data_IF_202713377446
#
_entry.id   IF_202713377446
#
_cell.length_a   1.000
_cell.length_b   1.000
_cell.length_c   1.000
_cell.angle_alpha   90.00
_cell.angle_beta   90.00
_cell.angle_gamma   90.00
#
_symmetry.space_group_name_H-M   'P 1'
#
loop_
_entity.id
_entity.type
_entity.pdbx_description
1 polymer ?
#
# COMPACT_ATOMS: atom_id res chain seq x y z
N UNK A 1 2.63 -18.42 6.18
CA UNK A 1 3.43 -18.85 4.77
C UNK A 1 4.50 -19.18 4.71
N UNK A 2 4.25 -19.99 3.04
CA UNK A 2 6.03 -20.99 2.71
C UNK A 2 6.58 -20.02 2.18
N UNK A 3 8.28 -19.84 1.50
CA UNK A 3 9.16 -19.74 0.93
C UNK A 3 8.49 -19.60 -0.33
N UNK A 4 7.49 -20.48 -0.81
CA UNK A 4 7.04 -20.28 -2.08
C UNK A 4 5.58 -19.23 -2.14
N UNK A 5 5.59 -18.65 -1.25
CA UNK A 5 4.56 -17.75 -1.11
C UNK A 5 5.54 -16.11 -1.30
N UNK A 6 6.80 -16.15 -1.10
CA UNK A 6 7.36 -15.07 -1.07
C UNK A 6 7.96 -15.13 -2.85
N UNK A 7 8.51 -16.28 -3.66
CA UNK A 7 8.65 -16.27 -4.60
C UNK A 7 7.38 -16.06 -5.74
N UNK A 8 6.61 -16.69 -5.30
CA UNK A 8 5.04 -15.63 -6.53
C UNK A 8 5.25 -14.55 -6.44
N UNK A 9 4.85 -13.93 -5.30
CA UNK A 9 4.47 -12.77 -4.78
C UNK A 9 5.89 -11.84 -5.28
N UNK A 10 6.70 -11.99 -5.56
CA UNK A 10 7.55 -10.89 -6.33
C UNK A 10 8.26 -11.66 -7.61
N UNK A 11 7.99 -13.06 -8.06
CA UNK A 11 8.11 -12.96 -9.42
C UNK A 11 6.62 -12.36 -10.32
N UNK A 12 5.54 -12.26 -9.74
CA UNK A 12 3.73 -11.58 -10.02
C UNK A 12 4.55 -10.24 -9.98
N UNK A 13 4.80 -9.42 -9.33
CA UNK A 13 5.14 -7.81 -9.17
C UNK A 13 6.21 -7.21 -10.35
N UNK A 14 6.71 -8.49 -10.33
CA UNK A 14 8.65 -8.21 -11.06
C UNK A 14 8.07 -8.17 -12.73
N UNK A 15 6.94 -8.92 -13.04
CA UNK A 15 6.19 -9.32 -14.48
C UNK A 15 4.82 -8.10 -14.72
N UNK A 16 4.54 -7.03 -14.01
CA UNK A 16 3.71 -6.02 -14.11
C UNK A 16 2.29 -6.46 -13.21
N UNK A 17 2.40 -7.64 -13.04
CA UNK A 17 1.25 -7.92 -12.09
C UNK A 17 0.69 -7.30 -10.72
N UNK A 18 -0.87 -7.16 -10.20
CA UNK A 18 -1.37 -7.04 -9.18
C UNK A 18 -1.71 -8.17 -8.25
N UNK A 19 -1.45 -7.93 -7.29
CA UNK A 19 -1.16 -8.99 -6.43
C UNK A 19 -2.32 -8.70 -5.14
N UNK A 20 -3.23 -9.42 -4.74
CA UNK A 20 -4.16 -9.15 -3.38
C UNK A 20 -3.58 -9.62 -2.38
N UNK A 21 -3.28 -9.31 -1.26
CA UNK A 21 -2.94 -9.60 0.26
C UNK A 21 -3.26 -8.83 1.54
N UNK A 22 -3.07 -9.41 2.11
CA UNK A 22 -3.11 -8.78 4.02
C UNK A 22 -1.78 -8.32 4.00
N UNK A 23 -1.99 -7.04 4.19
CA UNK A 23 -1.03 -6.04 5.10
C UNK A 23 -0.94 -6.12 6.25
N UNK A 24 -0.59 -4.81 6.77
CA UNK A 24 -0.49 -4.94 8.39
C UNK A 24 -1.58 -5.07 9.03
N UNK A 25 -2.96 -4.33 8.04
CA UNK A 25 -4.00 -3.74 8.94
C UNK A 25 -5.00 -4.91 8.11
N UNK A 26 -5.42 -4.07 6.87
CA UNK A 26 -6.91 -4.68 5.97
C UNK A 26 -5.94 -5.56 4.32
N UNK A 27 -6.77 -6.52 3.83
CA UNK A 27 -6.42 -6.62 2.82
C UNK A 27 -6.08 -5.32 1.79
N UNK A 28 -5.13 -5.12 1.37
CA UNK A 28 -4.79 -4.64 0.14
C UNK A 28 -5.00 -5.03 -1.43
N UNK A 29 -4.94 -4.38 -2.27
CA UNK A 29 -4.59 -4.75 -3.89
C UNK A 29 -3.07 -4.00 -4.10
N UNK A 30 -1.75 -4.61 -4.28
CA UNK A 30 -0.94 -4.06 -4.51
C UNK A 30 0.21 -3.89 -5.78
N UNK A 31 0.72 -3.17 -6.21
CA UNK A 31 1.03 -2.98 -7.19
C UNK A 31 3.39 -2.34 -7.23
N UNK A 32 3.97 -2.62 -8.19
CA UNK A 32 5.64 -1.86 -8.21
C UNK A 32 5.04 -0.73 -8.19
N UNK A 33 5.42 0.42 -7.29
CA UNK A 33 4.49 2.10 -7.06
C UNK A 33 6.18 2.79 -8.66
N UNK A 34 6.89 1.68 -9.02
CA UNK A 34 7.50 2.45 -10.44
C UNK A 34 7.28 1.87 -11.35
N UNK A 35 5.78 0.89 -11.76
CA UNK A 35 5.50 0.76 -12.93
C UNK A 35 4.22 1.21 -12.73
N UNK A 36 4.55 1.93 -14.21
CA UNK A 36 3.08 3.18 -14.53
C UNK A 36 1.82 2.07 -14.87
N UNK A 37 1.83 1.11 -15.43
CA UNK A 37 1.20 0.25 -16.44
C UNK A 37 0.72 -0.70 -15.29
N UNK A 38 1.20 -1.30 -14.25
CA UNK A 38 0.60 -1.71 -13.13
C UNK A 38 -0.26 -1.22 -11.67
N UNK A 39 0.52 0.26 -12.16
CA UNK A 39 -0.42 1.29 -11.09
C UNK A 39 -1.78 1.16 -11.90
N UNK A 40 -1.78 1.80 -12.70
CA UNK A 40 -2.59 1.83 -13.91
C UNK A 40 -4.17 0.76 -13.76
N UNK A 41 -3.19 -0.64 -13.64
CA UNK A 41 -4.22 -1.75 -13.64
C UNK A 41 -5.23 -1.99 -12.69
N UNK A 42 -4.19 -1.46 -11.35
CA UNK A 42 -5.04 -1.33 -9.78
C UNK A 42 -6.25 -0.21 -9.98
N UNK A 43 -5.69 0.79 -10.36
CA UNK A 43 -6.89 1.93 -10.66
C UNK A 43 -8.32 1.47 -11.68
N UNK A 44 -7.95 0.91 -12.16
CA UNK A 44 -8.65 0.41 -13.45
C UNK A 44 -10.10 -0.64 -12.75
N UNK A 45 -9.30 -1.73 -12.14
CA UNK A 45 -9.76 -3.12 -11.91
C UNK A 45 -10.58 -2.26 -10.37
N UNK A 46 -9.70 -1.54 -9.52
CA UNK A 46 -10.80 -1.05 -8.48
C UNK A 46 -11.69 -0.01 -9.10
N UNK A 47 -11.72 0.43 -10.01
CA UNK A 47 -12.49 1.61 -10.36
C UNK A 47 -12.47 2.96 -9.76
N UNK A 48 -11.07 3.50 -9.37
CA UNK A 48 -10.73 4.18 -8.54
C UNK A 48 -10.57 5.48 -9.21
N UNK A 49 -11.03 6.24 -8.27
CA UNK A 49 -11.23 7.71 -8.95
C UNK A 49 -9.59 8.40 -9.24
N UNK A 50 -9.03 8.37 -10.40
CA UNK A 50 -7.81 9.02 -10.93
C UNK A 50 -6.84 10.19 -10.20
N UNK A 51 -7.95 10.92 -9.71
CA UNK A 51 -7.49 12.01 -8.75
C UNK A 51 -7.44 11.22 -7.32
N UNK A 52 -7.43 10.32 -6.84
CA UNK A 52 -7.17 9.82 -5.39
C UNK A 52 -5.90 9.29 -5.52
N UNK A 53 -4.83 9.64 -4.65
CA UNK A 53 -3.52 8.88 -4.44
C UNK A 53 -3.74 7.91 -3.57
N UNK A 54 -2.76 7.05 -3.78
CA UNK A 54 -2.52 5.75 -3.40
C UNK A 54 -1.49 5.43 -2.02
N UNK A 55 -1.53 5.04 -1.04
CA UNK A 55 -0.32 4.83 -0.27
C UNK A 55 0.58 4.11 -0.38
N UNK A 56 2.07 4.09 -0.73
CA UNK A 56 3.35 3.30 -0.83
C UNK A 56 3.88 2.86 0.33
N UNK A 57 4.16 1.75 0.12
CA UNK A 57 4.34 0.76 1.07
C UNK A 57 6.19 0.98 1.19
N UNK A 58 6.45 1.00 2.11
CA UNK A 58 7.95 0.91 1.93
C UNK A 58 8.45 -0.09 2.91
N UNK A 59 9.87 -0.64 2.60
CA UNK A 59 10.58 -1.84 3.90
C UNK A 59 11.00 -0.78 4.95
N UNK A 60 11.44 0.39 4.69
CA UNK A 60 12.19 1.09 5.61
C UNK A 60 12.47 2.33 5.11
N UNK A 61 12.75 3.53 5.93
CA UNK A 61 12.63 5.00 5.97
C UNK A 61 13.64 5.40 4.78
N UNK A 62 14.66 4.51 4.53
CA UNK A 62 15.73 4.97 3.38
C UNK A 62 15.05 5.05 2.20
N UNK A 63 14.01 4.28 2.06
CA UNK A 63 13.51 4.30 0.69
C UNK A 63 13.07 5.64 0.56
N UNK A 64 12.68 7.14 1.02
CA UNK A 64 12.86 8.48 1.02
C UNK A 64 13.58 9.09 1.78
N UNK A 65 14.82 9.42 1.23
CA UNK A 65 16.01 9.98 2.09
C UNK A 65 15.67 11.48 3.04
N UNK A 66 14.82 12.21 1.77
CA UNK A 66 14.47 13.25 2.47
C UNK A 66 13.47 13.52 3.16
N UNK A 67 12.61 12.43 3.73
CA UNK A 67 11.62 12.74 4.50
C UNK A 67 12.05 11.40 5.44
N UNK A 68 13.06 10.74 5.70
CA UNK A 68 13.16 9.01 6.00
C UNK A 68 12.76 9.53 7.65
N UNK A 69 13.42 10.78 8.51
CA UNK A 69 13.44 10.68 9.87
C UNK A 69 11.54 11.10 10.22
N UNK A 70 11.58 11.55 9.49
CA UNK A 70 9.84 11.82 10.04
C UNK A 70 9.28 10.75 9.93
N UNK A 71 9.43 10.09 8.88
CA UNK A 71 8.83 8.49 8.38
C UNK A 71 8.56 7.61 9.47
N UNK A 72 10.55 7.48 9.74
CA UNK A 72 10.49 6.84 11.15
C UNK A 72 10.24 6.73 12.43
N UNK A 73 10.00 8.21 12.71
CA UNK A 73 9.60 8.73 14.16
C UNK A 73 7.91 8.14 14.10
N UNK A 74 7.41 8.67 13.45
CA UNK A 74 6.01 8.30 13.20
C UNK A 74 5.45 6.33 12.85
N UNK A 75 6.47 6.16 12.26
CA UNK A 75 6.27 4.15 12.13
C UNK A 75 6.27 3.88 13.49
N UNK A 76 8.04 4.11 14.13
CA UNK A 76 7.90 3.57 15.91
C UNK A 76 7.38 4.10 16.88
N UNK A 77 7.10 5.13 16.68
CA UNK A 77 6.14 5.54 17.88
C UNK A 77 4.13 5.54 18.30
N UNK A 78 4.01 5.55 16.58
CA UNK A 78 2.37 5.32 16.52
C UNK A 78 2.12 3.82 16.98
N UNK A 79 1.04 3.44 18.11
CA UNK A 79 0.80 2.28 18.20
C UNK A 79 0.23 1.43 17.07
N UNK A 80 -0.94 2.47 16.00
CA UNK A 80 -1.59 1.77 15.09
C UNK A 80 -0.65 1.80 14.03
N UNK A 81 -0.92 1.42 12.68
CA UNK A 81 0.18 1.50 11.19
C UNK A 81 -0.12 2.90 11.02
N UNK A 82 0.77 3.78 10.53
CA UNK A 82 0.71 4.67 10.30
C UNK A 82 1.36 5.16 9.17
N UNK A 83 0.78 5.86 7.78
CA UNK A 83 0.77 6.09 6.96
C UNK A 83 1.52 7.85 6.84
N UNK A 84 2.04 8.59 6.32
CA UNK A 84 2.42 10.09 6.94
C UNK A 84 2.76 10.30 5.23
N UNK A 85 2.62 11.69 5.43
CA UNK A 85 1.86 12.66 4.16
C UNK A 85 3.39 13.33 4.23
N UNK A 86 4.33 13.03 3.00
CA UNK A 86 5.23 14.34 2.61
C UNK A 86 5.23 14.77 1.09
N UNK A 87 5.82 15.86 1.59
CA UNK A 87 5.90 16.86 0.25
C UNK A 87 6.65 16.16 -0.87
N UNK A 88 6.11 15.78 -2.29
CA UNK A 88 6.75 15.02 -3.24
C UNK A 88 7.78 15.98 -3.62
N UNK A 89 9.13 14.80 -3.74
CA UNK A 89 10.03 15.28 -4.47
C UNK A 89 10.59 14.71 -5.44
N UNK A 90 10.50 13.66 -6.43
CA UNK A 90 10.41 13.27 -8.24
C UNK A 90 9.72 12.19 -8.14
N UNK A 91 8.76 11.67 -7.32
CA UNK A 91 7.65 10.59 -7.59
C UNK A 91 7.27 10.81 -8.99
N UNK A 92 6.66 10.38 -9.88
CA UNK A 92 6.24 10.17 -11.40
C UNK A 92 4.98 10.55 -10.67
N UNK A 93 3.88 11.09 -12.10
CA UNK A 93 2.81 11.76 -11.73
C UNK A 93 1.71 11.06 -11.85
N UNK A 94 1.97 9.11 -11.80
CA UNK A 94 0.91 8.03 -11.76
C UNK A 94 1.06 7.85 -10.40
N UNK A 95 1.71 7.90 -9.69
CA UNK A 95 2.33 8.56 -7.87
C UNK A 95 1.79 9.69 -7.45
N UNK A 96 1.49 10.75 -7.93
CA UNK A 96 1.23 12.20 -7.13
C UNK A 96 -0.07 12.60 -7.69
N UNK A 97 -0.76 12.25 -8.51
CA UNK A 97 -1.72 12.32 -9.65
C UNK A 97 -2.43 13.51 -9.76
N UNK A 98 -1.37 14.38 -9.86
CA UNK A 98 -2.18 15.70 -9.86
C UNK A 98 -1.25 16.09 -8.75
N UNK A 99 -1.17 16.25 -7.29
CA UNK A 99 -0.83 16.29 -6.37
C UNK A 99 0.54 16.80 -5.45
N UNK A 100 0.68 17.74 -4.56
CA UNK A 100 2.14 17.77 -4.53
C UNK A 100 2.70 16.81 -3.25
N UNK A 101 2.03 15.38 -3.25
CA UNK A 101 2.35 14.71 -1.93
C UNK A 101 2.54 13.56 -2.09
N UNK A 102 2.85 12.55 -1.09
CA UNK A 102 3.07 11.13 -1.22
C UNK A 102 2.62 10.93 0.25
N UNK A 103 1.40 9.37 0.69
CA UNK A 103 1.66 9.20 2.04
C UNK A 103 2.16 8.11 1.55
N UNK A 104 3.64 7.59 2.43
CA UNK A 104 4.22 6.41 3.17
C UNK A 104 3.83 5.97 4.38
N UNK A 105 4.10 4.77 4.05
CA UNK A 105 4.12 3.48 5.13
C UNK A 105 5.28 2.70 5.31
N UNK A 106 5.82 2.76 6.25
CA UNK A 106 6.57 1.54 6.72
C UNK A 106 5.69 0.37 7.27
N UNK A 107 6.39 -0.77 6.14
CA UNK A 107 5.27 -2.10 6.71
C UNK A 107 5.86 -2.59 7.81
N UNK A 108 5.17 -3.49 8.72
CA UNK A 108 5.18 -4.41 9.69
C UNK A 108 5.38 -6.03 9.98
N UNK A 109 4.15 -6.20 8.56
CA UNK A 109 4.37 -7.23 8.20
C UNK A 109 5.53 -7.74 7.70
N UNK A 110 5.95 -8.99 8.48
CA UNK A 110 6.91 -9.43 7.77
C UNK A 110 7.17 -9.49 6.09
N UNK A 111 6.51 -10.72 6.00
CA UNK A 111 5.96 -11.00 4.37
C UNK A 111 6.39 -10.29 3.42
N UNK A 112 5.43 -9.04 4.09
CA UNK A 112 5.56 -8.06 3.14
C UNK A 112 6.49 -7.44 3.18
N UNK A 113 7.11 -7.41 4.45
CA UNK A 113 8.60 -6.34 4.32
C UNK A 113 9.49 -7.41 3.20
N UNK A 114 9.47 -8.34 3.59
CA UNK A 114 10.58 -9.21 2.36
C UNK A 114 10.45 -8.95 1.10
N UNK A 115 9.13 -9.08 0.83
CA UNK A 115 8.71 -8.65 -0.66
C UNK A 115 9.45 -7.46 -0.97
N UNK A 116 9.04 -6.31 -0.53
CA UNK A 116 9.32 -4.89 -0.88
C UNK A 116 10.49 -4.73 -0.73
N UNK A 117 11.74 -5.50 -0.01
CA UNK A 117 13.16 -5.38 0.33
C UNK A 117 13.75 -6.27 -1.63
N UNK A 118 12.93 -7.16 -1.81
CA UNK A 118 12.98 -7.63 -3.12
C UNK A 118 12.70 -6.87 -4.23
N UNK A 119 11.45 -5.97 -4.17
CA UNK A 119 11.08 -5.75 -5.57
C UNK A 119 11.43 -4.18 -5.32
N UNK A 120 11.19 -3.62 -3.98
CA UNK A 120 11.22 -1.95 -3.75
C UNK A 120 9.85 -2.06 -3.53
N UNK A 121 9.34 -0.45 -3.38
CA UNK A 121 7.98 -0.06 -3.33
C UNK A 121 6.89 -0.60 -3.77
N UNK A 122 5.48 -0.33 -3.14
CA UNK A 122 4.53 -0.49 -3.80
C UNK A 122 3.48 -0.18 -3.13
N UNK A 123 2.75 0.72 -4.68
CA UNK A 123 1.26 0.91 -3.75
C UNK A 123 0.40 0.17 -3.03
N UNK A 124 -0.73 0.51 -2.52
CA UNK A 124 -1.35 -0.53 -1.54
C UNK A 124 -2.85 0.37 -1.26
N UNK A 125 -3.66 0.85 -1.89
CA UNK A 125 -5.29 0.87 -1.73
C UNK A 125 -5.56 -0.71 -1.25
N UNK A 126 -7.14 -0.54 -0.37
CA UNK A 126 -7.74 -1.60 0.01
C UNK A 126 -8.36 -2.46 -0.97
N UNK A 127 -8.67 -3.76 -0.77
CA UNK A 127 -9.32 -4.59 -1.28
C UNK A 127 -10.29 -4.52 -1.91
N UNK A 128 -10.80 -3.43 -2.47
CA UNK A 128 -12.56 -3.43 -2.78
C UNK A 128 -12.21 -2.68 -4.30
N UNK A 129 -13.25 -2.64 -5.11
CA UNK A 129 -14.19 -1.42 -5.54
C UNK A 129 -14.27 -0.58 -4.92
N UNK A 130 -14.18 0.76 -5.36
CA UNK A 130 -14.51 1.96 -4.93
C UNK A 130 -15.87 2.03 -4.49
N UNK A 131 -15.74 2.95 -3.17
CA UNK A 131 -17.56 3.06 -2.60
C UNK A 131 -18.16 1.59 -1.88
N UNK A 132 -17.38 0.57 -2.19
CA UNK A 132 -17.34 -0.51 -1.28
C UNK A 132 -16.65 -1.16 -0.03
N UNK A 133 -17.34 -1.81 0.87
CA UNK A 133 -16.85 -2.17 1.92
C UNK A 133 -15.13 -3.42 1.51
N UNK A 134 -14.05 -2.94 2.18
CA UNK A 134 -12.76 -3.32 1.99
C UNK A 134 -13.43 -5.18 2.21
N UNK A 135 -12.34 -5.90 1.66
CA UNK A 135 -12.34 -7.44 1.61
C UNK A 135 -11.81 -7.90 2.60
N UNK A 136 -12.62 -9.06 3.94
CA UNK A 136 -11.83 -9.23 4.72
C UNK A 136 -10.98 -10.51 5.28
N UNK A 137 -11.35 -11.17 3.73
CA UNK A 137 -10.89 -12.53 3.27
C UNK A 137 -10.54 -12.38 2.01
N UNK A 138 -10.15 -13.29 1.44
CA UNK A 138 -9.40 -13.57 0.34
C UNK A 138 -10.91 -13.83 -1.13
N UNK A 139 -11.57 -14.61 -0.30
CA UNK A 139 -13.16 -15.13 -0.90
C UNK A 139 -14.05 -13.81 -1.47
N UNK A 140 -13.95 -12.65 -0.30
CA UNK A 140 -14.53 -11.54 -0.56
C UNK A 140 -13.62 -10.82 -2.07
N UNK A 141 -12.64 -10.66 -1.69
CA UNK A 141 -11.67 -10.35 -2.69
C UNK A 141 -11.99 -11.05 -4.05
N UNK A 142 -11.99 -12.34 -4.16
CA UNK A 142 -11.98 -12.55 -5.16
C UNK A 142 -13.35 -12.77 -6.01
N UNK A 143 -14.51 -12.51 -5.20
CA UNK A 143 -16.14 -11.94 -5.50
C UNK A 143 -16.19 -10.61 -5.99
N UNK A 144 -15.18 -9.78 -5.66
CA UNK A 144 -14.66 -8.16 -6.59
C UNK A 144 -14.41 -8.23 -7.30
N UNK A 145 -13.02 -8.97 -7.80
CA UNK A 145 -11.93 -8.69 -8.60
C UNK A 145 -11.94 -10.16 -9.62
N UNK A 146 -12.30 -11.27 -9.30
CA UNK A 146 -12.05 -12.39 -10.37
C UNK A 146 -10.89 -13.09 -10.81
N UNK A 147 -11.13 -12.67 -12.31
CA UNK A 147 -9.94 -12.89 -12.78
C UNK A 147 -8.43 -11.83 -13.00
N UNK A 148 -9.49 -10.17 -12.72
CA UNK A 148 -8.38 -9.47 -12.81
C UNK A 148 -7.28 -8.84 -12.10
N UNK A 149 -7.13 -10.25 -11.17
CA UNK A 149 -5.73 -9.93 -10.41
C UNK A 149 -5.14 -11.63 -10.56
N UNK A 150 -3.65 -11.02 -10.66
CA UNK A 150 -2.89 -12.13 -11.20
C UNK A 150 -2.72 -13.40 -10.17
N UNK A 151 -2.41 -12.88 -8.36
CA UNK A 151 -2.54 -13.35 -7.78
C UNK A 151 -3.03 -12.61 -6.20
N UNK A 152 -3.32 -13.95 -5.45
CA UNK A 152 -4.17 -13.61 -4.54
C UNK A 152 -3.22 -14.77 -3.44
N UNK A 153 -3.08 -13.70 -2.09
CA UNK A 153 -2.32 -14.43 -1.26
C UNK A 153 -3.15 -14.14 0.37
N UNK A 154 -3.72 -15.81 0.81
CA UNK A 154 -4.70 -16.03 1.53
C UNK A 154 -4.15 -15.88 3.13
N UNK A 155 -4.04 -14.53 3.65
CA UNK A 155 -3.63 -13.65 5.10
C UNK A 155 -4.64 -14.60 6.07
N UNK A 156 -5.25 -14.96 5.88
CA UNK A 156 -6.74 -15.39 7.19
C UNK A 156 -7.42 -14.07 6.96
N UNK A 157 -8.70 -14.05 7.83
CA UNK A 157 -9.58 -13.21 7.90
C UNK A 157 -9.01 -12.51 8.54
N UNK A 158 -9.54 -11.02 8.10
CA UNK A 158 -9.39 -9.83 9.42
C UNK A 158 -10.38 -9.61 10.35
N UNK A 159 -9.76 -9.21 11.61
CA UNK A 159 -10.87 -9.17 12.71
C UNK A 159 -11.61 -8.13 12.58
N UNK A 160 -12.64 -7.72 12.96
CA UNK A 160 -13.87 -6.30 12.37
C UNK A 160 -13.32 -5.54 13.67
N UNK A 161 -12.42 -5.76 14.48
CA UNK A 161 -11.35 -4.56 15.28
C UNK A 161 -10.80 -4.18 14.55
N UNK A 162 -10.10 -4.88 13.58
CA UNK A 162 -8.83 -4.07 12.62
C UNK A 162 -9.47 -3.08 11.40
N UNK A 163 -9.30 -2.02 11.49
CA UNK A 163 -9.32 -0.99 10.59
C UNK A 163 -8.25 -0.73 10.01
N UNK A 164 -8.25 -0.01 8.71
CA UNK A 164 -7.12 0.74 7.48
C UNK A 164 -6.31 1.65 8.42
N UNK A 165 -5.12 1.88 8.10
CA UNK A 165 -3.95 2.67 9.36
C UNK A 165 -4.10 4.17 9.33
N UNK A 166 -4.26 4.50 9.85
CA UNK A 166 -4.46 6.11 10.08
C UNK A 166 -3.23 6.91 8.49
N UNK A 167 -3.81 7.92 8.37
CA UNK A 167 -3.14 8.78 7.69
C UNK A 167 -2.91 10.17 8.76
N UNK A 168 -1.80 10.56 8.51
CA UNK A 168 -1.34 12.22 9.47
C UNK A 168 -0.49 12.72 8.56
N UNK A 169 -0.72 14.39 8.79
CA UNK A 169 0.33 15.27 8.08
C UNK A 169 0.71 15.50 8.93
N UNK A 170 1.57 15.97 8.71
CA UNK A 170 2.86 17.18 10.21
C UNK A 170 2.76 18.35 9.39
N UNK A 171 2.30 19.35 10.13
CA UNK A 171 2.61 20.70 9.42
C UNK A 171 3.88 21.25 10.28
N UNK A 172 4.73 22.37 9.28
CA UNK A 172 5.85 22.73 10.04
C UNK A 172 5.71 23.54 11.03
N UNK A 173 4.58 24.03 11.53
CA UNK A 173 4.74 24.22 13.07
C UNK A 173 4.87 23.03 14.66
N UNK A 174 4.71 21.49 13.57
CA UNK A 174 4.71 19.90 14.11
C UNK A 174 3.49 19.93 14.46
N UNK A 175 2.27 20.75 14.24
CA UNK A 175 0.71 20.25 14.51
C UNK A 175 0.56 19.28 13.65
N UNK A 176 0.11 18.07 14.00
CA UNK A 176 -0.56 16.91 13.30
C UNK A 176 -2.15 16.82 12.98
N UNK A 177 -2.15 16.89 11.44
CA UNK A 177 -3.63 16.70 11.08
C UNK A 177 -3.79 15.11 10.44
N UNK A 178 -4.98 14.68 11.53
CA UNK A 178 -5.38 13.17 10.95
C UNK A 178 -6.37 13.42 9.53
N UNK A 179 -6.03 13.13 8.53
CA UNK A 179 -6.24 12.85 7.60
C UNK A 179 -7.59 11.59 7.24
N UNK A 180 -7.46 10.33 7.95
CA UNK A 180 -7.94 9.36 8.34
C UNK A 180 -7.54 8.56 9.83
#
# INVERSE_FOLDING_TARGET
LTANSLEQITTTLRSGGIVVIRTDTIYGIIALATDEMAVEKVYAVKQRDLSKQCIVLIANASSVPAHAELIRHYSETEKIPTSVVVPASNEPEWIVRGGDSVAYRIVRNELLKQVIEQVGPVIAPSANPESKTPARNIAEAKKYFGDSVDLYVDGGEVPRTVHASQIIRVKPDGTIDHLR
#
